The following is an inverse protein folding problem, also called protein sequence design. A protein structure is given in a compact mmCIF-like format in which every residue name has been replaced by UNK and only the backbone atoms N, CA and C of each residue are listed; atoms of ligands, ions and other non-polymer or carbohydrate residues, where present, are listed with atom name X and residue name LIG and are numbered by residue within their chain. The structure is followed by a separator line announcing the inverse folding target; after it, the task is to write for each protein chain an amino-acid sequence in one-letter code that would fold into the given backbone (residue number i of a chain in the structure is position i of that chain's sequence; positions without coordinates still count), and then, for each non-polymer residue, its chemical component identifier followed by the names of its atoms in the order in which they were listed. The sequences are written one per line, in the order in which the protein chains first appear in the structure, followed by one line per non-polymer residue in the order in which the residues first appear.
data_IF_691326340738
#
_entry.id   IF_691326340738
#
_cell.length_a   1.000
_cell.length_b   1.000
_cell.length_c   1.000
_cell.angle_alpha   90.00
_cell.angle_beta   90.00
_cell.angle_gamma   90.00
#
_symmetry.space_group_name_H-M   'P 1'
#
loop_
_entity.id
_entity.type
_entity.pdbx_description
1 polymer ?
#
# COMPACT_ATOMS: atom_id res chain seq x y z
N UNK A 1 -39.78 -13.77 -23.99
CA UNK A 1 -40.23 -14.95 -23.04
C UNK A 1 -39.67 -14.20 -21.83
N UNK A 2 -41.03 -14.63 -20.89
CA UNK A 2 -40.95 -14.27 -19.54
C UNK A 2 -39.89 -15.31 -18.92
N UNK A 3 -39.10 -15.02 -18.21
CA UNK A 3 -38.13 -15.30 -17.27
C UNK A 3 -39.12 -14.84 -16.12
N UNK A 4 -39.58 -16.80 -14.87
CA UNK A 4 -40.27 -15.90 -13.71
C UNK A 4 -39.30 -15.09 -12.66
N UNK A 5 -40.23 -14.31 -12.30
CA UNK A 5 -38.71 -13.72 -11.44
C UNK A 5 -38.80 -14.57 -10.28
N UNK A 6 -39.01 -15.39 -9.85
CA UNK A 6 -38.33 -16.51 -9.27
C UNK A 6 -37.29 -17.35 -9.45
N UNK A 7 -37.33 -17.51 -10.99
CA UNK A 7 -35.37 -17.96 -11.79
C UNK A 7 -34.81 -17.14 -11.78
N UNK A 8 -35.03 -15.50 -11.76
CA UNK A 8 -33.99 -14.24 -11.57
C UNK A 8 -33.73 -14.21 -10.33
N UNK A 9 -34.46 -14.49 -9.44
CA UNK A 9 -33.96 -14.44 -8.12
C UNK A 9 -32.96 -15.64 -7.46
N UNK A 10 -33.74 -16.65 -7.91
CA UNK A 10 -32.56 -18.32 -7.61
C UNK A 10 -30.70 -17.92 -8.75
N UNK A 11 -31.44 -17.01 -9.75
CA UNK A 11 -29.89 -17.01 -10.25
C UNK A 11 -29.34 -15.81 -9.62
N UNK A 12 -29.86 -14.79 -9.45
CA UNK A 12 -28.86 -13.75 -9.07
C UNK A 12 -28.90 -14.57 -7.31
N UNK A 13 -29.17 -15.50 -6.60
CA UNK A 13 -28.35 -15.74 -5.46
C UNK A 13 -27.35 -16.81 -5.68
N UNK A 14 -27.30 -17.76 -7.00
CA UNK A 14 -26.38 -18.39 -7.02
C UNK A 14 -25.31 -17.29 -7.14
N UNK A 15 -25.21 -16.31 -8.66
CA UNK A 15 -24.27 -15.23 -8.68
C UNK A 15 -24.06 -14.69 -7.16
N UNK A 16 -24.86 -14.40 -6.08
CA UNK A 16 -24.05 -13.90 -4.55
C UNK A 16 -23.37 -15.11 -4.14
N UNK A 17 -24.28 -16.38 -3.83
CA UNK A 17 -23.03 -17.66 -3.57
C UNK A 17 -21.42 -17.49 -4.18
N UNK A 18 -21.74 -17.58 -5.43
CA UNK A 18 -20.29 -17.79 -6.20
C UNK A 18 -19.12 -16.84 -6.14
N UNK A 19 -20.23 -15.56 -6.49
CA UNK A 19 -19.35 -14.02 -5.32
C UNK A 19 -19.05 -13.88 -4.37
N UNK A 20 -20.21 -14.68 -3.22
CA UNK A 20 -19.99 -14.49 -1.89
C UNK A 20 -19.74 -15.96 -1.42
N UNK A 21 -19.08 -16.29 -1.61
CA UNK A 21 -18.09 -17.45 -1.57
C UNK A 21 -16.84 -16.67 -0.84
N UNK A 22 -16.28 -16.04 -1.95
CA UNK A 22 -15.36 -14.83 -1.78
C UNK A 22 -15.69 -13.72 -0.76
N UNK A 23 -17.47 -13.18 -0.39
CA UNK A 23 -17.46 -12.35 -0.07
C UNK A 23 -18.78 -12.81 1.05
N UNK A 24 -18.61 -13.60 1.95
CA UNK A 24 -19.80 -13.67 3.03
C UNK A 24 -20.52 -12.20 3.41
N UNK A 25 -21.04 -11.75 3.85
CA UNK A 25 -21.93 -10.35 4.08
C UNK A 25 -21.31 -10.06 5.32
N UNK A 26 -20.71 -10.80 6.12
CA UNK A 26 -20.05 -10.34 7.52
C UNK A 26 -18.56 -10.68 7.50
N UNK A 27 -17.69 -10.86 6.54
CA UNK A 27 -16.11 -10.66 6.12
C UNK A 27 -16.28 -9.07 5.72
N UNK A 28 -14.94 -9.43 7.05
CA UNK A 28 -14.22 -7.55 7.15
C UNK A 28 -13.59 -7.58 5.75
N UNK A 29 -13.76 -6.42 4.76
CA UNK A 29 -13.14 -5.63 3.76
C UNK A 29 -11.95 -5.09 4.49
N UNK A 30 -10.80 -4.76 3.36
CA UNK A 30 -9.66 -3.80 3.87
C UNK A 30 -9.60 -2.98 2.22
N UNK A 31 -9.26 -2.17 2.24
CA UNK A 31 -8.76 -0.64 1.64
C UNK A 31 -7.21 -0.87 1.34
N UNK A 32 -6.57 -1.23 -0.24
CA UNK A 32 -5.49 -1.57 0.01
C UNK A 32 -5.01 -0.08 -1.19
N UNK A 33 -3.54 -0.04 -0.62
CA UNK A 33 -2.74 1.31 -2.00
C UNK A 33 -1.80 0.65 -2.42
N UNK A 34 -2.27 -0.09 -3.70
CA UNK A 34 -1.50 -1.02 -4.86
C UNK A 34 -0.49 0.18 -5.33
N UNK A 35 1.09 -0.08 -5.26
CA UNK A 35 1.72 0.47 -6.04
C UNK A 35 3.05 -0.10 -6.54
N UNK A 36 3.72 0.66 -7.27
CA UNK A 36 5.03 -0.87 -7.55
C UNK A 36 6.13 0.77 -7.13
N UNK A 37 7.09 -0.14 -6.98
CA UNK A 37 8.49 0.09 -6.24
C UNK A 37 9.68 -0.49 -7.41
N UNK A 38 10.36 -0.15 -7.89
CA UNK A 38 11.62 -1.03 -8.44
C UNK A 38 10.70 -2.22 -9.34
N UNK A 39 9.90 -1.79 -9.78
CA UNK A 39 9.39 -3.46 -10.33
C UNK A 39 8.22 -4.30 -9.74
N UNK A 40 8.61 -4.17 -8.31
CA UNK A 40 7.42 -4.92 -7.78
C UNK A 40 6.27 -4.09 -7.39
N UNK A 41 5.02 -4.99 -7.01
CA UNK A 41 3.87 -4.84 -6.77
C UNK A 41 3.64 -4.65 -4.54
N UNK A 42 3.76 -3.54 -4.27
CA UNK A 42 3.69 -3.58 -3.04
C UNK A 42 2.34 -2.97 -2.70
N UNK A 43 1.57 -2.90 -1.44
CA UNK A 43 0.15 -2.24 -1.16
C UNK A 43 1.00 -1.37 0.82
N UNK A 44 -0.03 -0.93 0.95
CA UNK A 44 -0.49 -0.20 2.45
C UNK A 44 -1.97 -0.87 2.63
N UNK A 45 -2.24 -0.92 3.42
CA UNK A 45 -3.57 -0.55 3.75
C UNK A 45 -3.80 0.93 3.61
N UNK A 46 -5.46 1.28 3.38
CA UNK A 46 -5.91 2.27 2.93
C UNK A 46 -6.06 3.23 3.99
N UNK A 47 -6.48 2.90 4.92
CA UNK A 47 -6.71 3.63 6.45
C UNK A 47 -5.25 4.11 7.00
N UNK A 48 -3.69 3.34 6.46
CA UNK A 48 -2.83 4.50 6.66
C UNK A 48 -2.30 5.24 5.95
N UNK A 49 -2.85 5.66 5.02
CA UNK A 49 -2.85 6.20 3.69
C UNK A 49 -3.97 7.44 3.77
N UNK A 50 -3.94 8.61 3.92
CA UNK A 50 -4.60 9.82 4.22
C UNK A 50 -4.80 10.98 2.85
N UNK A 51 -3.58 10.25 2.09
CA UNK A 51 -3.66 11.82 0.83
C UNK A 51 -2.67 10.68 -0.48
N UNK A 52 -2.81 10.52 -1.44
CA UNK A 52 -2.60 10.58 -2.77
C UNK A 52 -2.07 11.55 -3.69
N UNK A 53 -0.46 12.01 -3.86
CA UNK A 53 -0.42 12.95 -4.46
C UNK A 53 0.45 12.64 -4.96
N UNK A 54 0.68 13.62 -6.41
CA UNK A 54 1.49 13.73 -7.25
C UNK A 54 3.27 14.19 -7.40
N UNK A 55 3.85 13.61 -7.79
CA UNK A 55 5.09 13.91 -7.36
C UNK A 55 5.40 15.60 -7.60
N UNK A 56 5.54 16.11 -6.98
CA UNK A 56 6.29 17.72 -7.49
C UNK A 56 7.49 17.95 -6.55
N UNK A 57 7.38 19.45 -6.27
CA UNK A 57 8.55 20.07 -5.93
C UNK A 57 9.14 19.16 -4.76
N UNK A 58 10.50 18.89 -4.30
CA UNK A 58 10.78 18.22 -2.96
C UNK A 58 12.09 19.35 -3.21
N UNK A 59 11.98 19.74 -1.60
CA UNK A 59 12.66 20.66 -1.49
C UNK A 59 14.12 20.02 -0.47
N UNK A 60 15.42 19.54 -0.83
CA UNK A 60 16.77 18.95 -0.46
C UNK A 60 16.86 19.58 1.05
N UNK A 61 17.03 18.65 2.20
CA UNK A 61 17.15 19.14 3.45
C UNK A 61 18.69 18.41 3.58
N UNK A 62 19.64 19.52 4.01
CA UNK A 62 20.89 19.13 4.36
C UNK A 62 21.07 18.59 5.23
N UNK A 63 22.04 17.62 5.46
CA UNK A 63 22.23 16.83 7.04
C UNK A 63 21.28 15.99 7.21
N UNK A 64 20.18 15.50 6.10
CA UNK A 64 19.28 14.49 6.69
C UNK A 64 19.91 13.46 6.20
N UNK A 65 19.28 11.73 6.53
CA UNK A 65 19.85 10.41 5.98
C UNK A 65 19.11 10.39 4.49
N UNK A 66 19.68 9.64 3.85
CA UNK A 66 19.71 9.34 2.08
C UNK A 66 18.54 9.00 2.26
N UNK A 67 17.56 8.24 3.07
CA UNK A 67 16.55 8.12 3.37
C UNK A 67 15.60 8.91 2.78
N UNK A 68 15.75 9.81 3.75
CA UNK A 68 14.91 11.21 3.36
C UNK A 68 15.50 11.66 2.16
N UNK A 69 14.19 12.08 0.96
CA UNK A 69 14.79 12.73 0.17
C UNK A 69 14.23 14.21 0.33
N UNK A 70 13.72 14.82 0.69
CA UNK A 70 13.42 15.90 1.49
C UNK A 70 11.74 16.50 2.27
N UNK A 71 11.33 17.36 1.66
CA UNK A 71 10.46 17.80 2.15
C UNK A 71 9.28 18.73 1.10
N UNK A 72 8.36 18.70 1.53
CA UNK A 72 7.25 19.19 0.31
C UNK A 72 5.77 20.01 1.31
N UNK A 73 5.70 20.93 0.65
CA UNK A 73 4.56 22.01 1.49
C UNK A 73 3.42 21.40 0.49
N UNK A 74 1.89 20.75 1.96
CA UNK A 74 0.43 20.23 1.20
C UNK A 74 0.10 21.85 2.20
N UNK A 75 -0.63 22.55 1.27
CA UNK A 75 -1.62 23.65 2.30
C UNK A 75 -1.05 23.92 3.24
N UNK A 76 0.30 24.22 3.24
CA UNK A 76 0.80 25.52 4.20
C UNK A 76 1.65 24.18 5.01
N UNK A 77 1.49 22.94 5.07
CA UNK A 77 2.34 22.23 6.20
C UNK A 77 3.30 21.67 5.51
N UNK A 78 4.31 21.33 6.30
CA UNK A 78 5.77 20.74 5.78
C UNK A 78 6.08 19.10 6.02
N UNK A 79 5.87 18.79 5.14
CA UNK A 79 5.65 17.09 5.16
C UNK A 79 7.41 16.69 4.88
N UNK A 80 7.68 15.22 5.49
CA UNK A 80 9.02 14.78 4.85
C UNK A 80 8.49 13.83 3.55
N UNK A 81 9.32 13.24 2.63
CA UNK A 81 9.37 12.48 1.99
C UNK A 81 10.44 11.51 1.96
N UNK A 82 9.96 10.06 2.11
CA UNK A 82 10.81 9.20 2.88
C UNK A 82 10.96 8.44 1.52
N UNK A 83 12.23 7.85 0.94
CA UNK A 83 12.93 6.84 -0.06
C UNK A 83 12.00 5.72 0.22
N UNK A 84 10.85 5.06 -0.09
CA UNK A 84 10.55 3.72 0.59
C UNK A 84 11.46 2.56 0.14
N UNK A 85 12.42 2.71 -1.12
CA UNK A 85 13.02 1.59 -1.42
C UNK A 85 14.22 1.36 -0.66
N UNK A 86 14.41 2.18 0.09
CA UNK A 86 16.19 2.81 1.05
C UNK A 86 15.83 2.20 2.51
N UNK A 87 14.07 1.82 2.78
CA UNK A 87 13.62 0.82 4.24
C UNK A 87 13.32 -0.16 3.66
N UNK A 88 13.19 -0.46 2.22
CA UNK A 88 13.30 -1.83 2.30
C UNK A 88 14.63 -2.33 1.87
N UNK A 89 15.72 -1.56 2.15
CA UNK A 89 17.25 -2.08 2.05
C UNK A 89 17.59 -2.29 0.85
N UNK A 90 17.19 -1.45 -0.14
CA UNK A 90 17.66 -0.77 -1.33
C UNK A 90 18.20 0.65 -1.74
N UNK A 91 19.47 0.43 -2.54
CA UNK A 91 20.00 1.47 -2.85
C UNK A 91 18.98 2.79 -3.62
N UNK A 92 18.77 4.00 -3.10
CA UNK A 92 18.27 5.01 -3.79
C UNK A 92 18.47 5.34 -5.03
N UNK A 93 16.73 5.69 -5.54
CA UNK A 93 16.55 5.85 -6.73
C UNK A 93 15.91 6.93 -7.18
N UNK A 94 16.41 7.66 -8.56
CA UNK A 94 15.47 8.84 -8.77
C UNK A 94 13.98 8.52 -9.05
N UNK A 95 13.51 9.74 -8.93
CA UNK A 95 11.81 9.33 -9.07
C UNK A 95 11.57 9.20 -10.67
N UNK A 96 10.52 8.01 -10.60
CA UNK A 96 10.17 8.01 -11.67
C UNK A 96 9.17 9.00 -12.60
N UNK A 97 8.73 9.03 -14.03
CA UNK A 97 7.82 9.91 -14.44
C UNK A 97 6.78 9.57 -14.06
N UNK A 98 5.92 8.51 -13.48
CA UNK A 98 4.87 8.32 -12.96
C UNK A 98 4.83 8.76 -11.25
N UNK A 99 5.99 9.19 -10.74
CA UNK A 99 5.76 8.78 -9.06
C UNK A 99 4.90 9.31 -8.33
N UNK A 100 4.53 9.37 -7.44
CA UNK A 100 4.06 9.66 -6.64
C UNK A 100 4.00 9.91 -5.22
N UNK A 101 3.76 10.52 -4.20
CA UNK A 101 3.87 10.74 -2.71
C UNK A 101 2.61 9.92 -2.31
N UNK A 102 2.38 9.50 -1.26
CA UNK A 102 1.74 9.00 -0.46
C UNK A 102 1.73 9.71 0.82
N UNK A 103 1.14 10.37 1.51
CA UNK A 103 0.82 10.90 2.66
C UNK A 103 0.39 9.44 3.74
N UNK A 104 1.53 9.06 4.20
CA UNK A 104 1.20 7.93 5.24
C UNK A 104 1.27 8.31 6.89
N UNK A 105 0.81 8.01 7.68
CA UNK A 105 0.24 7.70 9.19
C UNK A 105 0.41 6.65 9.93
N UNK A 106 1.38 6.46 10.62
CA UNK A 106 1.30 5.21 11.67
C UNK A 106 2.79 4.94 12.99
N UNK A 107 3.11 4.22 13.59
CA UNK A 107 3.56 4.87 14.43
C UNK A 107 4.08 6.13 15.18
N UNK A 108 2.82 6.40 15.46
CA UNK A 108 2.96 8.44 16.09
C UNK A 108 3.55 8.99 14.78
N UNK A 109 4.06 9.22 13.67
CA UNK A 109 4.78 9.62 13.18
C UNK A 109 3.97 9.56 11.45
N UNK A 110 4.07 11.05 10.61
CA UNK A 110 3.08 11.63 9.65
C UNK A 110 4.36 11.65 8.44
N UNK A 111 4.46 11.17 7.29
CA UNK A 111 5.33 11.08 6.18
C UNK A 111 4.89 10.86 5.07
N UNK A 112 5.38 11.50 3.46
CA UNK A 112 5.22 11.43 2.46
C UNK A 112 6.40 10.09 2.13
N UNK A 113 5.71 9.21 1.63
CA UNK A 113 6.22 8.41 0.67
C UNK A 113 6.70 8.17 -0.50
N UNK A 114 7.73 8.05 -0.92
CA UNK A 114 7.71 8.10 -2.31
C UNK A 114 7.14 6.72 -3.22
N UNK A 115 6.68 6.53 -4.16
CA UNK A 115 6.48 5.16 -5.11
C UNK A 115 7.27 5.68 -6.44
N UNK A 116 6.89 4.15 -7.12
CA UNK A 116 7.40 4.55 -8.58
C UNK A 116 6.09 5.03 -9.65
N UNK A 117 4.90 4.25 -9.08
CA UNK A 117 3.45 4.60 -9.66
C UNK A 117 2.39 3.94 -8.80
N UNK A 118 0.81 4.89 -8.61
CA UNK A 118 0.50 4.30 -7.89
C UNK A 118 -0.90 3.62 -8.73
N UNK A 119 -1.20 2.13 -8.73
CA UNK A 119 -1.78 1.37 -9.75
C UNK A 119 -2.98 1.76 -9.51
N UNK A 120 -4.09 1.54 -8.35
CA UNK A 120 -4.91 1.47 -8.04
C UNK A 120 -5.32 1.11 -6.79
N UNK A 121 -6.21 1.74 -5.92
CA UNK A 121 -7.21 1.45 -5.11
C UNK A 121 -8.50 0.67 -4.66
N UNK A 122 -8.03 -0.61 -4.06
CA UNK A 122 -8.83 -1.50 -4.02
C UNK A 122 -9.49 -2.31 -3.03
N UNK A 123 -10.53 -2.36 -3.04
CA UNK A 123 -11.20 -3.32 -1.49
C UNK A 123 -11.18 -4.65 -2.03
N UNK A 124 -10.43 -5.02 -0.60
CA UNK A 124 -10.44 -7.20 -1.00
C UNK A 124 -10.52 -7.75 0.68
N UNK A 125 -10.88 -8.72 0.18
CA UNK A 125 -11.70 -9.33 1.71
C UNK A 125 -10.33 -9.68 2.28
N UNK A 126 -10.33 -9.44 3.53
CA UNK A 126 -9.25 -9.88 4.34
C UNK A 126 -8.37 -11.10 4.74
N UNK A 127 -9.42 -12.02 4.40
CA UNK A 127 -9.08 -13.73 4.22
C UNK A 127 -8.16 -13.48 3.12
N UNK A 128 -8.61 -12.58 1.91
CA UNK A 128 -7.49 -13.14 1.05
C UNK A 128 -5.85 -12.23 0.96
N UNK A 129 -5.74 -11.97 2.05
CA UNK A 129 -4.43 -11.64 2.33
C UNK A 129 -3.86 -12.74 3.16
N UNK A 130 -3.10 -13.74 2.86
CA UNK A 130 -2.32 -14.42 3.30
C UNK A 130 -1.39 -14.14 3.94
N UNK A 131 -0.66 -15.04 4.63
CA UNK A 131 0.71 -15.10 5.66
C UNK A 131 1.82 -14.61 4.62
N UNK A 132 2.57 -13.85 4.60
CA UNK A 132 4.01 -13.86 3.99
C UNK A 132 4.74 -15.22 3.40
N UNK A 133 5.50 -15.67 2.32
CA UNK A 133 5.61 -16.24 2.14
C UNK A 133 7.11 -16.91 3.25
N UNK A 134 7.84 -17.84 3.42
CA UNK A 134 8.42 -18.19 4.43
C UNK A 134 9.98 -18.04 3.61
N UNK A 135 10.39 -17.36 2.15
CA UNK A 135 11.02 -17.50 1.68
C UNK A 135 11.37 -16.05 1.61
N UNK A 136 10.62 -15.05 2.47
CA UNK A 136 11.26 -13.50 2.36
C UNK A 136 12.43 -13.43 3.33
N UNK A 137 13.08 -12.60 2.71
CA UNK A 137 14.71 -12.19 3.52
C UNK A 137 14.39 -11.64 5.03
N UNK A 138 15.11 -11.87 5.71
CA UNK A 138 14.54 -12.19 7.47
C UNK A 138 14.67 -10.30 7.70
N UNK A 139 14.80 -9.67 7.00
CA UNK A 139 14.80 -8.06 6.92
C UNK A 139 13.49 -7.43 7.00
N UNK A 140 12.91 -8.29 5.44
CA UNK A 140 11.68 -7.31 5.22
C UNK A 140 10.59 -8.35 5.95
N UNK A 141 10.56 -9.28 6.78
CA UNK A 141 9.45 -10.39 7.40
C UNK A 141 9.02 -9.37 8.48
N UNK A 142 9.51 -8.75 8.63
CA UNK A 142 9.01 -8.07 10.24
C UNK A 142 7.86 -6.78 9.24
N UNK A 143 7.99 -6.20 8.25
CA UNK A 143 7.90 -5.31 7.40
C UNK A 143 6.95 -5.43 6.43
N UNK A 144 6.44 -6.94 6.50
CA UNK A 144 5.05 -7.92 5.52
C UNK A 144 3.69 -8.13 6.94
N UNK A 145 3.15 -7.71 6.29
CA UNK A 145 1.67 -8.36 6.92
C UNK A 145 1.02 -9.66 6.04
N UNK A 146 1.50 -9.49 4.75
CA UNK A 146 0.99 -10.73 4.29
C UNK A 146 1.11 -10.26 2.45
N UNK A 147 0.46 -11.49 2.07
CA UNK A 147 0.63 -11.46 0.42
C UNK A 147 -0.95 -11.03 0.06
N UNK A 148 -1.16 -11.04 -0.91
CA UNK A 148 -2.19 -11.31 -1.76
C UNK A 148 -1.96 -11.24 -3.35
N UNK A 149 -3.11 -11.67 -4.21
CA UNK A 149 -2.84 -11.53 -5.48
C UNK A 149 -3.61 -10.65 -6.28
N UNK A 150 -3.09 -9.81 -7.26
CA UNK A 150 -4.08 -9.05 -7.99
C UNK A 150 -3.72 -9.51 -9.13
N UNK A 151 -5.02 -9.27 -9.92
CA UNK A 151 -4.51 -9.38 -11.51
C UNK A 151 -3.52 -10.76 -11.97
N UNK A 152 -3.37 -11.74 -11.02
CA UNK A 152 -2.77 -12.87 -11.32
C UNK A 152 -1.00 -12.79 -10.67
N UNK A 153 -0.62 -11.56 -10.13
CA UNK A 153 0.46 -10.98 -9.56
C UNK A 153 0.72 -10.82 -7.97
N UNK A 154 1.69 -11.27 -7.27
CA UNK A 154 1.89 -11.43 -6.23
C UNK A 154 1.94 -9.81 -5.79
N UNK A 155 1.22 -9.30 -4.21
CA UNK A 155 1.49 -7.91 -4.13
C UNK A 155 1.60 -8.30 -2.62
N UNK A 156 2.91 -7.56 -2.00
CA UNK A 156 2.95 -7.33 -0.92
C UNK A 156 2.59 -6.59 -0.34
N UNK A 157 1.95 -6.83 0.96
CA UNK A 157 1.16 -6.02 1.80
C UNK A 157 2.02 -5.42 2.70
N UNK A 158 2.23 -4.27 2.93
CA UNK A 158 3.73 -3.83 3.64
C UNK A 158 2.75 -2.98 5.10
N UNK A 159 4.03 -2.75 6.45
CA UNK A 159 3.52 -2.49 7.63
C UNK A 159 4.04 -1.43 7.18
N UNK A 160 3.21 -0.18 7.45
CA UNK A 160 3.48 0.93 7.50
C UNK A 160 4.02 1.84 8.78
N UNK A 161 2.72 0.86 9.97
CA UNK A 161 3.59 1.41 11.46
C UNK A 161 4.54 0.77 11.67
N UNK A 162 5.61 -0.30 11.32
CA UNK A 162 6.61 -0.90 11.55
C UNK A 162 7.22 -0.25 10.55
N UNK A 163 7.09 0.08 9.40
CA UNK A 163 8.24 1.07 8.83
C UNK A 163 8.94 2.19 9.45
N UNK A 164 7.74 3.10 9.96
CA UNK A 164 7.93 4.24 10.55
C UNK A 164 8.35 4.16 11.86
N UNK A 165 8.00 3.03 12.32
CA UNK A 165 8.87 2.84 14.01
C UNK A 165 10.43 2.72 13.40
N UNK A 166 10.60 1.85 12.74
CA UNK A 166 12.13 1.56 12.44
C UNK A 166 12.59 2.46 11.89
N UNK A 167 12.26 3.32 11.51
CA UNK A 167 13.10 4.66 10.94
C UNK A 167 13.42 5.68 11.65
N UNK A 168 11.93 6.08 12.75
CA UNK A 168 12.35 7.03 13.61
C UNK A 168 13.49 6.08 14.72
N UNK A 169 13.52 4.85 15.10
CA UNK A 169 14.79 4.03 15.52
C UNK A 169 16.46 4.04 14.95
N UNK A 170 15.92 4.41 13.57
CA UNK A 170 17.28 4.54 13.05
C UNK A 170 17.81 5.64 12.45
N UNK A 171 17.04 6.97 13.54
CA UNK A 171 17.49 8.07 13.29
C UNK A 171 18.13 8.63 14.55
N UNK A 172 18.09 7.90 15.21
CA UNK A 172 18.30 7.82 17.17
C UNK A 172 19.60 7.85 17.27
#
# INVERSE_FOLDING_TARGET
MNIPSSTLDELLAIRREVSGRTVDVDEKTVQLVIFTLQGEWLAFHGDKIREILPYGRVFFVPGCPDSLEGVINVRGDIISVIRLEMLLGHPGTAPSQHASILLGQGGGMQSGIRVDEVLDVREVPESAILAPPGTLPDHLRPLVLGIVTIRTRPVLVLDLGRLFEDYQRGLG
#
